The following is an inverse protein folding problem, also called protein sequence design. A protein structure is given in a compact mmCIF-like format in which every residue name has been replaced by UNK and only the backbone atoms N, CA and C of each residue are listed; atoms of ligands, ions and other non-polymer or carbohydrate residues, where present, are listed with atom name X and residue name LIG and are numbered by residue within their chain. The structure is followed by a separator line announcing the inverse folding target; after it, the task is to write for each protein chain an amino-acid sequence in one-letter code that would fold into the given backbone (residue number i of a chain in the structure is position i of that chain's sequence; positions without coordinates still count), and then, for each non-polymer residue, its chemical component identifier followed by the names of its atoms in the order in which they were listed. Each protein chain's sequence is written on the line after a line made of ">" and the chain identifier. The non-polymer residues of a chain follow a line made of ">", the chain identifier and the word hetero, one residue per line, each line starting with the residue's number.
data_IF_160094016754
#
_entry.id   IF_160094016754
#
_cell.length_a   1.000
_cell.length_b   1.000
_cell.length_c   1.000
_cell.angle_alpha   90.00
_cell.angle_beta   90.00
_cell.angle_gamma   90.00
#
_symmetry.space_group_name_H-M   'P 1'
#
loop_
_entity.id
_entity.type
_entity.pdbx_description
1 polymer ?
#
# COMPACT_ATOMS: atom_id res chain seq x y z
N UNK A 1 -3.51 20.29 -18.12
CA UNK A 1 -2.58 19.20 -17.59
C UNK A 1 -3.00 18.22 -16.48
N UNK A 2 -3.70 18.98 -15.51
CA UNK A 2 -4.47 18.22 -14.32
C UNK A 2 -5.62 17.20 -15.09
N UNK A 3 -6.56 17.85 -16.17
CA UNK A 3 -7.28 17.28 -16.59
C UNK A 3 -6.70 15.96 -17.64
N UNK A 4 -6.04 16.05 -17.95
CA UNK A 4 -4.96 14.87 -19.00
C UNK A 4 -4.80 13.83 -18.03
N UNK A 5 -4.20 13.92 -16.52
CA UNK A 5 -3.40 13.35 -15.66
C UNK A 5 -4.96 12.26 -14.60
N UNK A 6 -5.73 13.68 -14.77
CA UNK A 6 -6.81 12.59 -14.25
C UNK A 6 -8.13 11.33 -14.91
N UNK A 7 -7.80 12.14 -16.40
CA UNK A 7 -8.23 11.11 -17.28
C UNK A 7 -7.36 9.75 -17.23
N UNK A 8 -5.98 9.88 -17.34
CA UNK A 8 -4.84 8.93 -17.24
C UNK A 8 -5.63 7.75 -15.83
N UNK A 9 -5.42 8.30 -15.39
CA UNK A 9 -5.75 7.73 -13.65
C UNK A 9 -6.87 7.04 -14.17
N UNK A 10 -7.84 7.90 -14.24
CA UNK A 10 -9.23 6.52 -14.58
C UNK A 10 -9.43 5.74 -15.63
N UNK A 11 -8.67 5.63 -17.05
CA UNK A 11 -7.98 4.69 -17.66
C UNK A 11 -6.91 3.45 -17.14
N UNK A 12 -5.94 4.28 -16.27
CA UNK A 12 -5.40 2.89 -15.43
C UNK A 12 -5.95 2.43 -14.63
N UNK A 13 -7.42 2.82 -13.58
CA UNK A 13 -7.87 2.52 -12.70
C UNK A 13 -8.36 1.08 -13.42
N UNK A 14 -9.42 1.52 -14.88
CA UNK A 14 -10.47 0.42 -15.86
C UNK A 14 -9.28 -0.53 -16.75
N UNK A 15 -8.05 -0.56 -16.86
CA UNK A 15 -7.05 -1.24 -17.31
C UNK A 15 -6.74 -2.61 -15.95
N UNK A 16 -6.38 -1.80 -14.70
CA UNK A 16 -6.37 -3.07 -13.63
C UNK A 16 -7.75 -3.28 -13.13
N UNK A 17 -8.57 -3.30 -13.93
CA UNK A 17 -10.16 -4.24 -13.72
C UNK A 17 -10.15 -5.14 -14.37
N UNK A 18 -9.89 -4.59 -15.64
CA UNK A 18 -9.63 -5.43 -16.74
C UNK A 18 -8.70 -6.52 -16.43
N UNK A 19 -7.65 -6.14 -16.47
CA UNK A 19 -6.89 -7.25 -16.12
C UNK A 19 -6.55 -8.29 -14.92
N UNK A 20 -7.56 -8.02 -14.26
CA UNK A 20 -7.59 -8.99 -13.49
C UNK A 20 -8.98 -9.87 -13.72
N UNK A 21 -9.79 -9.92 -15.07
CA UNK A 21 -10.40 -10.80 -15.68
C UNK A 21 -9.67 -11.86 -16.58
N UNK A 22 -8.21 -11.56 -16.45
CA UNK A 22 -7.00 -12.75 -16.80
C UNK A 22 -6.02 -12.22 -17.62
N UNK A 23 -6.06 -10.79 -17.91
CA UNK A 23 -5.57 -10.12 -18.59
C UNK A 23 -3.77 -9.54 -17.98
N UNK A 24 -3.55 -10.29 -17.15
CA UNK A 24 -2.43 -9.60 -16.12
C UNK A 24 -1.35 -8.50 -16.93
N UNK A 25 -1.24 -8.49 -18.16
CA UNK A 25 -0.02 -7.24 -18.40
C UNK A 25 -1.17 -6.13 -18.69
N UNK A 26 -2.47 -5.76 -18.78
CA UNK A 26 -3.18 -4.52 -18.70
C UNK A 26 -3.17 -4.46 -17.55
N UNK A 27 -3.47 -5.12 -16.24
CA UNK A 27 -3.30 -5.05 -14.59
C UNK A 27 -1.15 -4.15 -14.66
N UNK A 28 -0.79 -4.31 -15.38
CA UNK A 28 0.58 -4.24 -15.10
C UNK A 28 0.96 -3.11 -15.35
N UNK A 29 0.13 -2.02 -16.77
CA UNK A 29 0.45 -1.51 -17.32
C UNK A 29 -0.39 -0.33 -16.82
N UNK A 30 -1.91 -0.70 -16.28
CA UNK A 30 -2.49 0.29 -15.54
C UNK A 30 -2.11 1.00 -14.09
N UNK A 31 -1.03 -0.10 -13.18
CA UNK A 31 -0.31 0.16 -12.35
C UNK A 31 0.44 1.37 -12.70
N UNK A 32 1.26 1.18 -13.69
CA UNK A 32 2.35 2.03 -13.82
C UNK A 32 1.81 3.16 -14.79
N UNK A 33 0.76 3.18 -15.43
CA UNK A 33 -0.09 4.44 -15.83
C UNK A 33 -0.57 5.16 -14.72
N UNK A 34 -0.98 4.48 -13.21
CA UNK A 34 -1.35 5.48 -12.29
C UNK A 34 -0.23 6.13 -11.96
N UNK A 35 0.18 5.50 -11.26
CA UNK A 35 1.64 5.52 -11.03
C UNK A 35 2.72 6.71 -11.36
N UNK A 36 2.77 6.84 -12.74
CA UNK A 36 3.32 8.03 -13.54
C UNK A 36 2.61 9.14 -13.65
N UNK A 37 1.01 8.72 -13.74
CA UNK A 37 -0.03 10.10 -13.65
C UNK A 37 0.61 10.72 -11.62
N UNK A 38 0.28 9.69 -11.29
CA UNK A 38 0.26 10.70 -9.77
C UNK A 38 1.52 10.97 -9.62
N UNK A 39 2.87 10.70 -9.84
CA UNK A 39 3.75 11.23 -9.77
C UNK A 39 4.21 12.56 -10.43
N UNK A 40 3.65 12.60 -11.57
CA UNK A 40 3.65 13.81 -12.57
C UNK A 40 2.23 14.84 -11.52
N UNK A 41 1.17 14.82 -11.25
CA UNK A 41 0.73 15.25 -10.64
C UNK A 41 1.82 15.93 -9.31
N UNK A 42 1.84 14.84 -8.34
CA UNK A 42 2.67 15.41 -7.23
C UNK A 42 3.91 16.30 -7.86
N UNK A 43 4.55 16.23 -8.73
CA UNK A 43 5.59 17.29 -9.45
C UNK A 43 5.22 18.62 -9.94
N UNK A 44 4.19 18.67 -9.97
CA UNK A 44 3.54 20.24 -10.66
C UNK A 44 2.77 20.96 -9.76
N UNK A 45 2.16 20.13 -8.83
CA UNK A 45 1.15 20.73 -7.93
C UNK A 45 1.25 20.42 -6.70
N UNK A 46 2.29 19.47 -6.35
CA UNK A 46 2.73 18.47 -4.54
C UNK A 46 1.29 17.84 -4.32
N UNK A 47 0.83 18.19 -2.61
CA UNK A 47 0.26 17.32 -2.35
C UNK A 47 -1.23 17.66 -2.49
N UNK A 48 -1.43 18.99 -3.41
CA UNK A 48 -2.88 18.39 -4.14
C UNK A 48 -3.20 18.33 -5.23
N UNK A 49 -1.94 17.85 -5.89
CA UNK A 49 -2.54 16.72 -6.98
C UNK A 49 -2.42 15.64 -6.89
N UNK A 50 -1.48 15.31 -5.78
CA UNK A 50 -2.10 13.75 -5.27
C UNK A 50 -3.31 13.47 -4.38
N UNK A 51 -3.99 14.62 -3.73
CA UNK A 51 -4.84 14.39 -3.28
C UNK A 51 -6.50 14.20 -4.51
N UNK A 52 -6.17 15.44 -5.21
CA UNK A 52 -7.22 15.23 -6.58
C UNK A 52 -7.19 14.12 -7.19
N UNK A 53 -5.82 13.46 -7.91
CA UNK A 53 -5.31 12.13 -8.52
C UNK A 53 -5.78 10.62 -7.77
N UNK A 54 -6.23 10.94 -6.33
CA UNK A 54 -5.98 10.01 -5.56
C UNK A 54 -7.74 9.44 -5.31
N UNK A 55 -8.63 11.07 -5.32
CA UNK A 55 -10.00 10.66 -5.08
C UNK A 55 -10.42 10.70 -6.31
N UNK A 56 -9.70 10.91 -7.44
CA UNK A 56 -10.18 10.48 -8.83
C UNK A 56 -10.22 8.97 -9.29
N UNK A 57 -8.89 8.64 -8.85
CA UNK A 57 -8.87 7.33 -9.42
C UNK A 57 -10.43 6.45 -7.89
N UNK A 58 -10.32 6.79 -6.57
CA UNK A 58 -10.86 6.31 -5.71
C UNK A 58 -12.57 6.26 -6.56
N UNK A 59 -12.60 7.65 -6.95
CA UNK A 59 -14.34 7.78 -7.42
C UNK A 59 -14.81 6.70 -8.79
N UNK A 60 -13.41 6.26 -9.20
CA UNK A 60 -13.70 5.45 -10.38
C UNK A 60 -13.56 4.19 -10.15
N UNK A 61 -13.15 4.09 -9.11
CA UNK A 61 -13.06 2.44 -8.70
C UNK A 61 -14.23 2.15 -8.07
N UNK A 62 -14.43 3.12 -7.38
CA UNK A 62 -16.35 2.83 -6.64
C UNK A 62 -16.98 2.69 -7.77
N UNK A 63 -16.90 3.55 -8.77
CA UNK A 63 -18.04 3.48 -9.98
C UNK A 63 -17.97 2.11 -10.81
N UNK A 64 -16.86 1.67 -10.62
CA UNK A 64 -16.77 0.22 -11.20
C UNK A 64 -17.40 -1.10 -10.72
N UNK A 65 -16.67 -0.62 -9.14
CA UNK A 65 -17.55 -1.45 -8.30
C UNK A 65 -19.26 -1.82 -8.35
N UNK A 66 -19.49 -0.51 -7.89
CA UNK A 66 -21.45 -0.12 -7.87
C UNK A 66 -21.86 -0.86 -9.29
N UNK A 67 -21.06 -0.23 -10.64
CA UNK A 67 -21.58 -0.86 -11.98
C UNK A 67 -21.54 -2.49 -11.95
N UNK A 68 -20.75 -3.08 -11.54
CA UNK A 68 -20.59 -4.66 -11.71
C UNK A 68 -21.66 -5.20 -10.25
N UNK A 69 -21.81 -4.55 -9.27
CA UNK A 69 -23.00 -5.30 -8.21
C UNK A 69 -23.89 -4.58 -8.68
N UNK A 70 -24.81 -3.67 -9.79
CA UNK A 70 -25.52 -3.55 -10.04
C UNK A 70 -25.99 -4.12 -11.09
N UNK A 71 -25.08 -4.93 -12.32
CA UNK A 71 -25.00 -5.55 -13.21
C UNK A 71 -24.97 -7.09 -13.46
N UNK A 72 -24.04 -7.42 -12.19
CA UNK A 72 -23.94 -8.86 -12.01
C UNK A 72 -25.29 -9.18 -10.94
N UNK A 73 -25.91 -10.38 -11.99
CA UNK A 73 -27.15 -11.37 -11.19
C UNK A 73 -26.07 -12.28 -9.60
N UNK A 74 -26.88 -12.51 -8.87
CA UNK A 74 -26.35 -13.04 -7.94
C UNK A 74 -26.08 -14.60 -7.81
N UNK A 75 -24.51 -15.21 -7.71
CA UNK A 75 -24.40 -16.08 -8.41
C UNK A 75 -23.94 -16.69 -6.87
N UNK A 76 -24.99 -18.14 -6.51
CA UNK A 76 -24.37 -19.05 -5.37
C UNK A 76 -23.23 -19.68 -6.23
N UNK A 77 -21.73 -19.04 -6.02
CA UNK A 77 -20.80 -19.93 -6.40
C UNK A 77 -20.52 -20.81 -5.40
N UNK A 78 -20.65 -22.17 -4.92
CA UNK A 78 -20.30 -23.03 -4.38
C UNK A 78 -18.81 -23.06 -3.70
N UNK A 79 -18.07 -23.09 -3.55
CA UNK A 79 -16.56 -22.70 -3.05
C UNK A 79 -15.95 -23.48 -3.80
N UNK A 80 -14.86 -24.10 -4.23
CA UNK A 80 -14.01 -25.31 -4.85
C UNK A 80 -13.41 -25.75 -3.40
N UNK A 81 -13.75 -27.13 -3.57
CA UNK A 81 -13.16 -27.49 -2.41
C UNK A 81 -11.79 -27.77 -2.43
N UNK A 82 -10.86 -26.88 -2.38
CA UNK A 82 -9.29 -27.15 -2.32
C UNK A 82 -8.56 -27.73 -1.27
N UNK A 83 -8.12 -28.71 -1.74
CA UNK A 83 -6.88 -29.43 -0.09
C UNK A 83 -6.42 -28.21 0.30
N UNK A 84 -6.65 -28.43 1.97
CA UNK A 84 -6.39 -27.26 3.17
C UNK A 84 -5.10 -27.10 2.47
N UNK A 85 -4.29 -25.89 1.96
CA UNK A 85 -3.00 -25.13 1.50
C UNK A 85 -2.24 -25.16 3.18
N UNK A 86 -3.05 -25.44 4.07
CA UNK A 86 -2.30 -24.64 5.36
C UNK A 86 -2.65 -25.61 6.28
N UNK A 87 -2.27 -26.25 7.22
CA UNK A 87 -2.71 -27.07 8.32
C UNK A 87 -2.15 -26.19 9.87
N UNK A 88 -3.76 -26.44 10.05
CA UNK A 88 -3.99 -25.56 11.34
C UNK A 88 -3.69 -25.83 12.81
N UNK A 89 -3.32 -25.12 13.24
CA UNK A 89 -2.55 -25.25 14.72
C UNK A 89 -3.99 -25.89 15.28
N UNK A 90 -3.42 -27.30 15.79
CA UNK A 90 -4.40 -27.79 16.14
C UNK A 90 -4.18 -28.23 18.35
N UNK A 91 -3.78 -26.76 18.44
CA UNK A 91 -3.26 -26.78 20.08
C UNK A 91 -3.49 -25.62 20.40
N UNK A 92 -4.91 -25.08 21.25
CA UNK A 92 -5.03 -23.59 22.13
C UNK A 92 -3.49 -22.99 22.17
N UNK A 93 -2.21 -23.93 22.88
CA UNK A 93 -1.18 -22.43 22.94
C UNK A 93 -0.33 -22.76 21.78
N UNK A 94 -0.31 -22.61 20.35
CA UNK A 94 -0.10 -22.33 19.44
C UNK A 94 -0.75 -21.42 18.96
N UNK A 95 -1.90 -21.16 19.17
CA UNK A 95 -2.87 -20.64 18.77
C UNK A 95 -2.59 -18.92 19.65
N UNK A 96 -2.33 -19.27 20.91
CA UNK A 96 -2.01 -17.90 21.76
C UNK A 96 -0.89 -17.75 21.16
N UNK A 97 0.15 -18.34 21.13
CA UNK A 97 2.11 -17.93 20.47
C UNK A 97 2.05 -17.06 19.18
N UNK A 98 1.13 -17.64 18.39
CA UNK A 98 0.54 -16.92 17.02
C UNK A 98 -0.23 -15.42 17.22
N UNK A 99 -0.89 -15.71 18.06
CA UNK A 99 -1.41 -14.19 18.56
C UNK A 99 -0.75 -13.14 19.38
N UNK A 100 -0.01 -13.78 20.11
CA UNK A 100 0.78 -12.83 21.15
C UNK A 100 2.31 -12.50 20.40
N UNK A 101 2.61 -13.18 18.72
CA UNK A 101 3.48 -12.66 17.98
C UNK A 101 2.96 -11.58 17.54
N UNK A 102 1.91 -11.93 16.58
CA UNK A 102 1.50 -11.16 15.97
C UNK A 102 0.82 -9.75 16.29
N UNK A 103 0.39 -9.20 17.85
CA UNK A 103 0.03 -8.72 18.85
C UNK A 103 1.52 -7.76 19.37
N UNK A 104 2.70 -8.19 19.10
CA UNK A 104 3.78 -7.94 19.12
C UNK A 104 4.42 -6.84 18.14
N UNK A 105 4.25 -7.99 17.13
CA UNK A 105 4.85 -7.44 15.61
C UNK A 105 4.15 -6.60 14.76
N UNK A 106 2.65 -6.37 14.97
CA UNK A 106 1.75 -5.32 14.14
C UNK A 106 2.57 -3.74 14.67
N UNK A 107 2.42 -3.80 16.15
CA UNK A 107 3.19 -2.73 16.63
C UNK A 107 4.29 -2.02 16.46
N UNK A 108 5.27 -2.61 16.32
CA UNK A 108 6.84 -2.50 16.10
C UNK A 108 6.83 -2.27 14.93
N UNK A 109 6.73 -3.07 13.99
CA UNK A 109 6.37 -2.72 12.30
C UNK A 109 6.09 -1.41 12.08
N UNK A 110 4.53 -1.22 12.56
CA UNK A 110 4.14 0.42 12.47
C UNK A 110 5.28 1.43 12.82
N UNK A 111 5.66 1.10 14.26
CA UNK A 111 6.60 2.13 15.01
C UNK A 111 7.86 2.34 13.95
N UNK A 112 8.13 1.47 13.98
CA UNK A 112 9.66 1.29 12.78
C UNK A 112 9.39 2.18 11.55
N UNK A 113 7.89 1.49 10.68
CA UNK A 113 7.73 2.48 9.78
C UNK A 113 7.26 4.03 9.59
N UNK A 114 7.14 4.11 10.74
CA UNK A 114 6.45 5.53 10.90
C UNK A 114 7.89 6.52 11.34
N UNK A 115 8.67 5.89 12.27
CA UNK A 115 10.34 6.58 12.09
C UNK A 115 10.91 6.77 11.13
N UNK A 116 10.73 5.64 9.80
CA UNK A 116 11.12 6.10 8.98
C UNK A 116 10.50 6.57 7.78
N UNK A 117 9.18 7.01 7.90
CA UNK A 117 8.69 7.78 7.40
C UNK A 117 8.96 9.28 7.60
N UNK A 118 9.00 9.59 8.92
CA UNK A 118 9.37 11.09 9.60
C UNK A 118 10.92 10.87 9.31
N UNK A 119 11.69 10.47 9.07
CA UNK A 119 13.18 10.77 8.21
C UNK A 119 12.97 10.99 7.17
N UNK A 120 12.20 10.52 6.02
CA UNK A 120 12.00 10.97 4.85
C UNK A 120 11.27 12.62 4.71
N UNK A 121 10.10 12.64 5.78
CA UNK A 121 9.69 14.10 6.09
C UNK A 121 10.68 14.88 6.15
N UNK A 122 11.76 14.53 7.28
CA UNK A 122 12.63 15.81 7.68
C UNK A 122 13.72 16.45 6.86
N UNK A 123 14.39 14.90 5.45
CA UNK A 123 14.68 15.01 4.49
C UNK A 123 13.83 16.29 3.74
N UNK A 124 12.46 15.68 3.39
CA UNK A 124 11.96 16.49 2.43
C UNK A 124 11.89 18.36 2.59
N UNK A 125 11.56 18.43 4.22
CA UNK A 125 11.73 19.29 4.60
C UNK A 125 13.11 20.51 4.24
N UNK A 126 13.93 19.59 4.34
CA UNK A 126 15.61 20.10 4.25
C UNK A 126 15.39 20.41 2.48
N UNK A 127 15.27 19.56 1.97
CA UNK A 127 15.12 20.62 0.36
C UNK A 127 14.38 21.41 -0.01
N UNK A 128 13.38 21.90 0.64
CA UNK A 128 12.63 23.07 0.41
C UNK A 128 11.10 22.65 0.23
N UNK A 129 10.74 21.43 0.71
CA UNK A 129 9.52 21.42 0.12
C UNK A 129 8.55 22.31 1.40
N UNK A 130 7.33 22.36 0.80
CA UNK A 130 6.29 22.95 1.71
C UNK A 130 5.52 22.07 3.09
N UNK A 131 5.33 22.53 4.17
CA UNK A 131 4.98 22.33 5.14
C UNK A 131 3.74 21.14 4.66
N UNK A 132 2.69 21.01 3.92
CA UNK A 132 1.92 20.47 3.52
C UNK A 132 2.65 18.95 2.67
N UNK A 133 3.24 19.57 1.63
CA UNK A 133 4.10 18.45 1.24
C UNK A 133 4.68 17.18 1.88
N UNK A 134 5.05 17.66 2.64
CA UNK A 134 6.05 17.10 3.65
C UNK A 134 5.05 16.09 4.86
N UNK A 135 4.13 16.62 5.08
CA UNK A 135 3.08 16.00 5.89
C UNK A 135 2.06 15.12 5.11
N UNK A 136 2.51 15.35 3.97
CA UNK A 136 1.20 14.52 2.81
C UNK A 136 2.40 13.17 2.60
N UNK A 137 3.39 13.54 2.14
CA UNK A 137 4.59 12.92 1.96
C UNK A 137 4.16 11.54 2.96
N UNK A 138 4.10 12.00 4.59
CA UNK A 138 4.41 11.29 5.67
C UNK A 138 3.19 10.56 5.98
N UNK A 139 1.89 11.23 5.12
CA UNK A 139 0.32 10.45 5.85
C UNK A 139 0.42 9.59 4.32
N UNK A 140 1.07 9.57 3.16
CA UNK A 140 1.16 8.60 2.08
C UNK A 140 2.33 7.64 2.16
N UNK A 141 3.08 7.65 3.15
CA UNK A 141 3.92 6.40 2.84
C UNK A 141 4.01 6.08 4.30
N UNK A 142 3.79 6.41 5.24
CA UNK A 142 3.45 5.51 6.30
C UNK A 142 2.47 4.42 5.85
N UNK A 143 1.56 4.13 5.21
CA UNK A 143 1.00 2.68 5.35
C UNK A 143 1.35 1.80 4.13
N UNK A 144 1.70 2.89 3.09
CA UNK A 144 2.94 1.54 1.95
C UNK A 144 3.92 1.27 2.44
N UNK A 145 4.78 2.06 3.76
CA UNK A 145 6.19 1.33 4.04
C UNK A 145 5.83 -0.13 4.96
N UNK A 146 4.35 0.51 5.69
CA UNK A 146 4.20 -0.70 6.93
C UNK A 146 3.80 -1.89 5.94
N UNK A 147 2.76 -1.64 4.47
CA UNK A 147 2.07 -2.89 3.90
C UNK A 147 3.30 -3.34 3.66
N UNK A 148 4.36 -3.22 3.10
CA UNK A 148 6.06 -3.40 2.08
C UNK A 148 6.56 -4.86 3.81
N UNK A 149 6.62 -3.68 4.74
CA UNK A 149 7.55 -4.61 6.16
C UNK A 149 6.55 -5.62 6.55
N UNK A 150 5.17 -5.40 6.32
CA UNK A 150 4.14 -6.53 6.80
C UNK A 150 3.99 -7.45 5.88
N UNK A 151 3.96 -7.30 4.93
CA UNK A 151 3.89 -8.66 3.40
C UNK A 151 4.82 -9.00 4.18
N UNK A 152 6.50 -8.56 3.77
CA UNK A 152 7.65 -9.08 4.19
C UNK A 152 7.94 -10.02 4.95
N UNK A 153 7.73 -9.74 6.37
CA UNK A 153 7.93 -10.32 7.91
C UNK A 153 6.72 -11.66 7.68
N UNK A 154 5.80 -11.37 7.35
CA UNK A 154 4.40 -12.47 7.20
C UNK A 154 5.02 -13.86 5.94
N UNK A 155 5.65 -13.25 5.54
CA UNK A 155 6.40 -14.77 4.13
C UNK A 155 7.19 -15.21 4.90
N UNK A 156 8.00 -14.85 6.57
CA UNK A 156 8.81 -15.64 7.00
C UNK A 156 8.57 -16.44 8.22
N UNK A 157 8.93 -17.69 8.25
CA UNK A 157 9.20 -18.32 9.59
C UNK A 157 9.90 -18.01 10.54
N UNK A 158 10.88 -17.73 10.27
CA UNK A 158 11.76 -17.29 11.64
C UNK A 158 11.50 -16.19 12.60
N UNK A 159 11.50 -16.06 13.69
CA UNK A 159 10.99 -15.21 15.02
C UNK A 159 12.72 -13.92 14.64
N UNK A 160 13.94 -14.32 14.25
CA UNK A 160 14.60 -12.98 14.01
C UNK A 160 14.53 -12.97 12.52
N UNK A 161 14.52 -13.62 11.43
CA UNK A 161 13.80 -13.54 10.12
C UNK A 161 12.81 -12.32 10.01
N UNK A 162 12.20 -11.99 11.07
CA UNK A 162 10.92 -11.35 10.96
C UNK A 162 10.72 -9.87 11.35
N UNK A 163 11.82 -9.94 12.11
CA UNK A 163 12.42 -8.34 12.79
C UNK A 163 13.43 -8.19 11.89
N UNK A 164 13.66 -8.64 11.21
CA UNK A 164 14.82 -7.92 10.30
C UNK A 164 13.95 -6.63 9.52
N UNK A 165 12.84 -7.15 8.65
CA UNK A 165 12.54 -6.29 8.40
C UNK A 165 12.15 -4.75 8.53
N UNK A 166 11.62 -4.55 10.08
CA UNK A 166 10.83 -3.56 10.87
C UNK A 166 12.97 -3.06 11.74
N UNK A 167 13.17 -3.51 11.87
CA UNK A 167 14.93 -3.50 12.32
C UNK A 167 15.75 -2.47 10.85
N UNK A 168 15.58 -2.49 9.89
CA UNK A 168 15.85 -2.21 8.86
C UNK A 168 15.44 -1.02 8.71
N UNK A 169 13.92 -0.86 8.64
CA UNK A 169 13.31 0.60 8.81
C UNK A 169 13.51 1.47 9.19
N UNK A 170 13.35 0.89 10.92
CA UNK A 170 13.90 1.76 11.72
C UNK A 170 15.37 2.55 11.66
N UNK A 171 16.49 1.88 11.01
CA UNK A 171 17.88 2.16 11.39
C UNK A 171 18.05 2.93 9.79
N UNK A 172 17.17 2.88 8.92
CA UNK A 172 16.98 3.37 8.08
C UNK A 172 16.59 5.31 8.09
N UNK A 173 15.50 4.84 8.86
CA UNK A 173 14.47 6.14 9.37
C UNK A 173 15.57 6.70 10.57
N UNK A 174 16.54 6.17 11.07
CA UNK A 174 17.27 6.98 11.73
C UNK A 174 18.22 7.71 11.38
N UNK A 175 19.05 6.97 10.24
CA UNK A 175 19.97 7.72 9.58
C UNK A 175 19.42 8.87 8.80
N UNK A 176 18.46 8.78 8.03
CA UNK A 176 17.57 9.54 7.29
C UNK A 176 17.07 10.80 7.67
N UNK A 177 17.01 11.08 9.79
CA UNK A 177 16.90 11.89 10.59
C UNK A 177 18.01 12.39 11.01
N UNK A 178 18.93 11.66 11.45
CA UNK A 178 20.34 12.03 11.72
C UNK A 178 21.17 13.17 10.41
N UNK A 179 20.41 13.29 9.09
CA UNK A 179 21.21 13.52 8.14
C UNK A 179 20.25 15.04 7.22
N UNK A 180 18.96 15.35 8.29
CA UNK A 180 18.48 15.94 7.83
C UNK A 180 18.93 17.10 8.65
#
# INVERSE_FOLDING_TARGET
>A
MIAAALIAIAVAIGLVRIGWDGRRPLAIAGWTLATTALLGLAWREGAWGIAVGTVAGIATALMLVLHAGWTSPARVTRPAREAPAITLPRRWSDLGRRCAVFVLVVPVAFAATQWLAYGAQAIARRSGAGDADAIVLTLFLQPILWGIVMSWQMTRAGLAQMVLPPAGAALIGTVLWSAS
#
